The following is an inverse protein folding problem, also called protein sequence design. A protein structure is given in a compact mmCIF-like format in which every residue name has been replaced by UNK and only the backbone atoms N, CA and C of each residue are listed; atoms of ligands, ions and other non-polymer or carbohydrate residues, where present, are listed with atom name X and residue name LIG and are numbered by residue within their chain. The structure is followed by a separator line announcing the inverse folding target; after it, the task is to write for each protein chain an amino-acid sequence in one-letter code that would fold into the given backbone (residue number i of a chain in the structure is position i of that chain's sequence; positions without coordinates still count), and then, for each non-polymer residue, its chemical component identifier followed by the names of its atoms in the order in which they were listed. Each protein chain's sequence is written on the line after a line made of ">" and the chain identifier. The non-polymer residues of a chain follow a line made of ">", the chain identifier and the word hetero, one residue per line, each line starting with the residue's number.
data_IF_133925641352
#
_entry.id   IF_133925641352
#
_cell.length_a   1.000
_cell.length_b   1.000
_cell.length_c   1.000
_cell.angle_alpha   90.00
_cell.angle_beta   90.00
_cell.angle_gamma   90.00
#
_symmetry.space_group_name_H-M   'P 1'
#
loop_
_entity.id
_entity.type
_entity.pdbx_description
1 polymer ?
#
# COMPACT_ATOMS: atom_id res chain seq x y z
N UNK A 1 1.99 -28.11 43.22
CA UNK A 1 2.20 -26.95 42.22
C UNK A 1 2.60 -27.70 41.12
N UNK A 2 3.05 -28.32 40.06
CA UNK A 2 2.47 -28.63 39.24
C UNK A 2 1.68 -28.76 38.23
N UNK A 3 0.67 -28.74 38.57
CA UNK A 3 -0.96 -29.21 37.82
C UNK A 3 -1.25 -28.33 37.72
N UNK A 4 -1.65 -26.85 38.57
CA UNK A 4 -1.97 -25.82 38.11
C UNK A 4 -0.99 -24.50 36.52
N UNK A 5 0.10 -24.79 36.80
CA UNK A 5 0.85 -24.73 35.83
C UNK A 5 0.14 -24.90 34.58
N UNK A 6 0.08 -26.28 34.42
CA UNK A 6 -0.51 -27.01 33.02
C UNK A 6 -1.54 -26.44 32.95
N UNK A 7 -2.85 -26.30 33.79
CA UNK A 7 -3.99 -25.42 33.34
C UNK A 7 -4.03 -24.49 33.13
N UNK A 8 -3.10 -23.49 33.44
CA UNK A 8 -2.92 -22.07 32.76
C UNK A 8 -2.50 -22.03 31.25
N UNK A 9 -1.66 -22.88 31.16
CA UNK A 9 -0.97 -23.04 29.51
C UNK A 9 -2.31 -23.30 28.64
N UNK A 10 -2.60 -24.17 29.52
CA UNK A 10 -3.86 -24.60 28.41
C UNK A 10 -4.85 -23.97 28.28
N UNK A 11 -5.09 -23.15 29.70
CA UNK A 11 -6.54 -22.28 29.33
C UNK A 11 -5.89 -21.13 28.46
N UNK A 12 -4.51 -20.66 28.19
CA UNK A 12 -4.38 -19.32 27.78
C UNK A 12 -3.83 -20.28 26.18
N UNK A 13 -3.48 -21.60 26.04
CA UNK A 13 -3.39 -22.56 24.72
C UNK A 13 -4.58 -22.35 23.51
N UNK A 14 -5.68 -22.69 24.70
CA UNK A 14 -7.27 -22.99 24.33
C UNK A 14 -7.41 -21.54 23.77
N UNK A 15 -7.12 -20.24 24.47
CA UNK A 15 -7.46 -18.83 24.17
C UNK A 15 -6.82 -18.29 23.24
N UNK A 16 -5.58 -18.84 22.64
CA UNK A 16 -4.74 -18.37 21.17
C UNK A 16 -5.21 -19.19 20.40
N UNK A 17 -6.16 -20.25 20.63
CA UNK A 17 -6.26 -21.24 19.25
C UNK A 17 -7.05 -20.60 18.67
N UNK A 18 -7.32 -20.53 17.05
CA UNK A 18 -7.93 -20.46 16.06
C UNK A 18 -9.58 -20.75 16.04
N UNK A 19 -10.38 -19.56 15.88
CA UNK A 19 -11.68 -20.26 16.51
C UNK A 19 -12.66 -20.82 15.52
N UNK A 20 -13.45 -21.60 15.83
CA UNK A 20 -14.02 -22.84 15.14
C UNK A 20 -15.50 -21.72 14.73
N UNK A 21 -16.13 -21.68 13.70
CA UNK A 21 -17.47 -21.34 13.00
C UNK A 21 -18.30 -22.24 14.21
N UNK A 22 -19.01 -21.80 14.44
CA UNK A 22 -20.57 -22.77 15.38
C UNK A 22 -20.97 -23.90 14.43
N UNK A 23 -21.14 -23.86 13.26
CA UNK A 23 -21.25 -24.97 12.10
C UNK A 23 -20.07 -25.87 11.06
N UNK A 24 -19.14 -25.62 12.00
CA UNK A 24 -17.94 -25.52 11.10
C UNK A 24 -17.64 -27.12 10.57
N UNK A 25 -17.63 -27.54 9.20
CA UNK A 25 -17.49 -29.20 8.97
C UNK A 25 -16.03 -29.20 8.61
N UNK A 26 -15.08 -28.55 9.78
CA UNK A 26 -13.89 -28.60 9.90
C UNK A 26 -13.65 -28.46 10.98
N UNK A 27 -11.98 -29.38 11.56
CA UNK A 27 -11.31 -29.42 12.59
C UNK A 27 -10.28 -27.95 12.37
N UNK A 28 -9.79 -27.68 13.36
CA UNK A 28 -8.52 -27.22 13.25
C UNK A 28 -7.15 -27.94 13.18
N UNK A 29 -6.49 -28.18 12.32
CA UNK A 29 -5.40 -29.43 12.49
C UNK A 29 -4.25 -28.03 11.71
N UNK A 30 -3.60 -29.22 11.65
CA UNK A 30 -1.90 -28.53 11.26
C UNK A 30 -2.13 -28.22 9.85
N UNK A 31 -3.01 -28.37 8.75
CA UNK A 31 -3.44 -28.04 7.32
C UNK A 31 -4.68 -27.11 7.11
N UNK A 32 -5.52 -27.15 8.41
CA UNK A 32 -6.80 -26.40 8.02
C UNK A 32 -7.27 -25.59 9.28
N UNK A 33 -7.72 -24.60 8.88
CA UNK A 33 -8.26 -23.75 10.16
C UNK A 33 -9.32 -22.01 9.88
N UNK A 34 -9.85 -22.03 10.23
CA UNK A 34 -10.78 -20.85 9.96
C UNK A 34 -10.51 -20.00 8.90
N UNK A 35 -9.72 -19.78 8.61
CA UNK A 35 -8.27 -18.67 7.79
C UNK A 35 -8.52 -19.23 6.17
N UNK A 36 -8.26 -20.81 6.86
CA UNK A 36 -7.81 -21.58 5.33
C UNK A 36 -8.50 -21.99 4.34
N UNK A 37 -9.55 -22.33 5.29
CA UNK A 37 -10.76 -23.02 4.35
C UNK A 37 -11.22 -22.18 3.01
N UNK A 38 -11.66 -22.46 2.06
CA UNK A 38 -12.98 -22.11 1.10
C UNK A 38 -14.18 -20.88 2.13
N UNK A 39 -13.64 -19.35 1.79
CA UNK A 39 -14.55 -18.20 2.18
C UNK A 39 -15.97 -18.81 2.17
N UNK A 40 -16.91 -18.67 3.30
CA UNK A 40 -18.35 -19.43 3.34
C UNK A 40 -18.90 -17.85 2.53
N UNK A 41 -20.45 -17.88 2.48
CA UNK A 41 -20.67 -17.15 1.74
C UNK A 41 -21.48 -16.26 2.31
N UNK A 42 -21.44 -15.85 3.59
CA UNK A 42 -22.01 -14.68 4.39
C UNK A 42 -20.78 -14.22 4.98
N UNK A 43 -19.56 -14.17 4.80
CA UNK A 43 -18.38 -13.69 4.46
C UNK A 43 -17.95 -13.21 3.21
N UNK A 44 -18.69 -12.80 2.21
CA UNK A 44 -18.38 -12.75 1.01
C UNK A 44 -18.91 -11.17 0.89
N UNK A 45 -18.29 -10.48 1.21
CA UNK A 45 -18.87 -8.77 1.33
C UNK A 45 -17.84 -8.32 0.23
N UNK A 46 -17.09 -8.06 -0.23
CA UNK A 46 -16.66 -7.39 -1.26
C UNK A 46 -17.22 -7.70 -2.55
N UNK A 47 -17.40 -5.91 -2.62
CA UNK A 47 -18.12 -5.39 -4.32
C UNK A 47 -16.81 -5.39 -5.22
N UNK A 48 -17.35 -4.47 -6.33
CA UNK A 48 -16.41 -3.95 -7.58
C UNK A 48 -15.67 -2.99 -7.03
N UNK A 49 -16.16 -1.57 -6.01
CA UNK A 49 -15.91 -0.98 -5.67
C UNK A 49 -14.50 -0.76 -4.57
N UNK A 50 -14.55 -2.00 -3.80
CA UNK A 50 -13.34 -2.45 -2.94
C UNK A 50 -12.58 -2.79 -3.44
N UNK A 51 -12.62 -3.42 -4.89
CA UNK A 51 -11.17 -3.95 -5.56
C UNK A 51 -10.31 -2.68 -6.77
N UNK A 52 -11.67 -2.07 -6.85
CA UNK A 52 -11.20 -0.84 -7.67
C UNK A 52 -10.40 0.42 -6.75
N UNK A 53 -10.48 0.25 -5.79
CA UNK A 53 -10.19 1.24 -4.41
C UNK A 53 -9.14 0.67 -4.28
N UNK A 54 -8.15 -0.99 -4.88
CA UNK A 54 -7.21 -0.96 -3.90
C UNK A 54 -6.07 -0.70 -5.32
N UNK A 55 -6.19 0.01 -6.03
CA UNK A 55 -5.69 0.30 -7.18
C UNK A 55 -5.67 1.92 -7.11
N UNK A 56 -6.31 2.76 -6.50
CA UNK A 56 -6.06 3.80 -6.22
C UNK A 56 -4.84 4.36 -5.37
N UNK A 57 -3.46 3.59 -6.17
CA UNK A 57 -2.05 3.81 -5.02
C UNK A 57 -0.83 3.76 -5.54
N UNK A 58 -0.80 4.60 -6.31
CA UNK A 58 0.50 4.60 -7.45
C UNK A 58 0.48 6.23 -7.76
N UNK A 59 1.43 7.15 -7.38
CA UNK A 59 1.43 8.74 -7.49
C UNK A 59 3.11 8.34 -7.71
N UNK A 60 3.61 7.95 -7.53
CA UNK A 60 5.44 7.95 -7.49
C UNK A 60 5.93 7.14 -8.42
N UNK A 61 5.08 5.94 -8.83
CA UNK A 61 5.43 5.55 -10.00
C UNK A 61 5.73 6.18 -11.49
N UNK A 62 4.91 7.00 -11.75
CA UNK A 62 5.00 7.83 -13.16
C UNK A 62 6.27 8.76 -13.23
N UNK A 63 6.50 9.56 -11.74
CA UNK A 63 7.37 10.31 -11.80
C UNK A 63 9.24 9.82 -11.33
N UNK A 64 9.10 9.02 -11.21
CA UNK A 64 10.81 8.18 -11.08
C UNK A 64 10.74 7.73 -12.54
N UNK A 65 10.10 7.26 -13.34
CA UNK A 65 10.51 7.23 -14.59
C UNK A 65 11.44 8.85 -15.67
N UNK A 66 11.34 9.74 -14.95
CA UNK A 66 11.68 10.93 -16.07
C UNK A 66 12.89 11.19 -15.20
N UNK A 67 13.21 10.72 -13.90
CA UNK A 67 14.31 11.18 -13.84
C UNK A 67 15.54 9.45 -14.14
N UNK A 68 14.40 8.65 -14.61
CA UNK A 68 15.81 7.75 -15.84
C UNK A 68 15.81 8.26 -17.21
N UNK A 69 15.46 9.51 -16.98
CA UNK A 69 15.26 10.10 -18.41
C UNK A 69 14.86 10.25 -19.75
N UNK A 70 13.27 9.49 -19.26
CA UNK A 70 12.18 9.66 -20.03
C UNK A 70 11.88 10.99 -20.25
N UNK A 71 11.11 11.50 -21.22
CA UNK A 71 9.92 12.07 -21.69
C UNK A 71 8.96 12.17 -21.05
N UNK A 72 8.04 13.29 -20.72
CA UNK A 72 6.80 12.75 -20.01
C UNK A 72 5.63 12.23 -20.62
N UNK A 73 5.20 12.17 -22.12
CA UNK A 73 4.79 11.23 -23.21
C UNK A 73 5.14 10.04 -23.05
N UNK A 74 6.81 9.66 -22.72
CA UNK A 74 7.63 8.35 -22.71
C UNK A 74 7.05 7.80 -21.42
N UNK A 75 7.35 8.48 -20.58
CA UNK A 75 7.01 7.96 -19.20
C UNK A 75 5.45 7.34 -19.21
N UNK A 76 4.60 8.10 -19.39
CA UNK A 76 2.95 7.97 -19.45
C UNK A 76 2.92 6.90 -20.50
N UNK A 77 3.26 6.59 -21.74
CA UNK A 77 3.24 5.00 -22.57
C UNK A 77 3.89 3.88 -21.71
N UNK A 78 5.02 4.00 -21.16
CA UNK A 78 5.43 3.23 -19.95
C UNK A 78 4.66 2.74 -18.54
N UNK A 79 3.52 3.81 -18.42
CA UNK A 79 2.84 3.42 -17.30
C UNK A 79 1.81 3.10 -18.09
N UNK A 80 1.19 3.36 -19.07
CA UNK A 80 0.17 2.60 -19.60
C UNK A 80 0.57 0.66 -20.05
N UNK A 81 1.58 0.57 -20.47
CA UNK A 81 2.29 -0.98 -20.61
C UNK A 81 2.10 -1.67 -18.80
N UNK A 82 2.72 -0.53 -17.92
CA UNK A 82 2.94 -1.38 -16.69
C UNK A 82 1.45 -1.42 -15.63
N UNK A 83 0.32 -0.88 -16.47
CA UNK A 83 -1.07 -0.49 -15.66
C UNK A 83 -1.53 -2.06 -16.29
N UNK A 84 -1.43 -1.80 -17.91
CA UNK A 84 -1.96 -3.56 -18.27
C UNK A 84 -1.00 -4.49 -17.88
N UNK A 85 0.07 -4.53 -17.84
CA UNK A 85 0.80 -6.09 -17.18
C UNK A 85 0.28 -5.97 -16.27
N UNK A 86 0.28 -5.29 -15.21
CA UNK A 86 -0.45 -5.29 -13.93
C UNK A 86 -1.65 -5.83 -13.37
N UNK A 87 -2.65 -5.44 -14.21
CA UNK A 87 -3.88 -5.89 -14.58
C UNK A 87 -3.94 -7.52 -14.85
N UNK A 88 -3.29 -7.72 -15.90
CA UNK A 88 -3.33 -8.94 -16.53
C UNK A 88 -3.07 -9.73 -15.51
N UNK A 89 -1.55 -9.66 -14.27
CA UNK A 89 -1.36 -10.45 -13.62
C UNK A 89 -2.23 -10.29 -12.33
N UNK A 90 -2.92 -9.62 -11.93
CA UNK A 90 -3.69 -9.65 -10.82
C UNK A 90 -4.71 -10.16 -10.84
N UNK A 91 -5.47 -10.21 -12.48
CA UNK A 91 -6.61 -11.03 -12.75
C UNK A 91 -6.31 -12.06 -13.00
N UNK A 92 -5.20 -13.31 -13.41
CA UNK A 92 -4.98 -14.16 -13.16
C UNK A 92 -4.55 -14.81 -11.94
N UNK A 93 -4.17 -13.93 -10.98
CA UNK A 93 -3.35 -14.55 -9.64
C UNK A 93 -4.58 -14.49 -8.69
N UNK A 94 -5.80 -13.38 -9.11
CA UNK A 94 -6.92 -12.98 -8.33
C UNK A 94 -7.95 -14.05 -8.74
N UNK A 95 -7.84 -14.87 -10.30
CA UNK A 95 -9.12 -15.77 -10.81
C UNK A 95 -9.13 -16.94 -9.70
N UNK A 96 -8.38 -17.50 -8.98
CA UNK A 96 -8.71 -19.10 -8.20
C UNK A 96 -9.93 -18.41 -6.89
N UNK A 97 -9.49 -16.86 -6.40
CA UNK A 97 -9.91 -16.42 -4.83
C UNK A 97 -11.34 -16.46 -5.56
N UNK A 98 -11.73 -15.38 -6.49
CA UNK A 98 -12.99 -15.07 -7.17
C UNK A 98 -13.90 -16.32 -7.15
N UNK A 99 -13.53 -17.18 -7.97
CA UNK A 99 -14.24 -18.94 -8.26
C UNK A 99 -14.17 -19.98 -7.11
N UNK A 100 -13.06 -20.21 -6.60
CA UNK A 100 -12.80 -21.26 -6.11
C UNK A 100 -12.52 -20.86 -4.36
N UNK A 101 -12.69 -19.21 -3.87
CA UNK A 101 -12.86 -18.86 -2.85
C UNK A 101 -11.62 -19.01 -1.96
N UNK A 102 -10.27 -19.71 -2.55
CA UNK A 102 -9.38 -19.91 -1.89
C UNK A 102 -7.94 -18.47 -2.05
N UNK A 103 -7.35 -18.61 -0.74
CA UNK A 103 -6.07 -17.61 -0.59
C UNK A 103 -5.01 -18.12 -1.01
N UNK A 104 -4.05 -17.66 -1.41
CA UNK A 104 -2.72 -17.91 -1.94
C UNK A 104 -1.67 -18.51 -1.03
N UNK A 105 -2.30 -18.93 0.01
CA UNK A 105 -1.40 -19.93 0.67
C UNK A 105 -2.07 -21.37 0.88
N UNK A 106 -3.13 -21.90 0.22
CA UNK A 106 -3.86 -22.74 -0.19
C UNK A 106 -3.62 -22.90 -1.49
N UNK A 107 -3.40 -22.06 -2.40
CA UNK A 107 -3.29 -22.12 -3.92
C UNK A 107 -2.07 -22.52 -3.98
N UNK A 108 -0.66 -22.12 -3.54
CA UNK A 108 0.58 -22.45 -3.44
C UNK A 108 1.16 -24.07 -3.27
N UNK A 109 0.09 -24.61 -2.50
CA UNK A 109 0.37 -25.97 -2.02
C UNK A 109 -0.12 -26.80 -3.32
N UNK A 110 -0.87 -26.52 -4.41
CA UNK A 110 -1.15 -27.06 -5.61
C UNK A 110 0.41 -27.20 -6.23
N UNK A 111 1.19 -25.65 -6.47
CA UNK A 111 2.41 -25.80 -7.13
C UNK A 111 3.65 -26.35 -6.74
N UNK A 112 3.70 -26.37 -5.18
CA UNK A 112 5.00 -26.68 -4.69
C UNK A 112 4.59 -28.09 -3.50
N UNK A 113 3.31 -28.24 -3.42
CA UNK A 113 3.40 -29.44 -2.22
C UNK A 113 3.22 -29.23 -1.20
N UNK A 114 2.62 -30.16 -0.58
CA UNK A 114 2.22 -29.07 1.22
C UNK A 114 2.97 -29.28 1.90
N UNK A 115 4.30 -29.49 1.87
CA UNK A 115 5.26 -28.93 2.20
C UNK A 115 6.63 -28.13 1.65
N UNK A 116 6.35 -28.10 0.64
CA UNK A 116 7.01 -27.48 -0.41
C UNK A 116 6.36 -25.86 -0.11
N UNK A 117 5.13 -25.82 -0.19
CA UNK A 117 4.50 -24.86 0.10
C UNK A 117 5.16 -23.77 1.11
N UNK A 118 5.67 -24.11 1.63
CA UNK A 118 6.44 -22.96 2.77
C UNK A 118 7.11 -22.68 2.15
N UNK A 119 7.76 -22.61 1.44
CA UNK A 119 9.01 -21.39 0.75
C UNK A 119 8.34 -20.50 0.56
N UNK A 120 7.44 -20.48 -0.54
CA UNK A 120 7.07 -19.41 -0.73
C UNK A 120 6.28 -18.20 0.19
N UNK A 121 5.48 -19.26 1.20
CA UNK A 121 5.00 -18.18 2.29
C UNK A 121 6.06 -17.84 3.05
N UNK A 122 6.95 -17.83 3.13
CA UNK A 122 7.95 -17.70 3.94
C UNK A 122 8.80 -16.11 3.59
N UNK A 123 8.84 -16.36 1.78
CA UNK A 123 9.31 -15.21 1.11
C UNK A 123 8.16 -14.36 1.44
N UNK A 124 6.99 -14.72 1.16
CA UNK A 124 6.11 -13.35 0.93
C UNK A 124 5.73 -12.57 2.74
N UNK A 125 6.37 -13.59 3.83
CA UNK A 125 6.06 -12.92 5.12
C UNK A 125 7.24 -12.13 4.87
N UNK A 126 8.20 -12.22 4.65
CA UNK A 126 9.54 -11.40 4.52
C UNK A 126 9.52 -10.23 4.18
N UNK A 127 9.01 -10.26 2.82
CA UNK A 127 8.72 -9.18 1.83
C UNK A 127 7.41 -8.27 2.55
N UNK A 128 6.69 -8.82 3.02
CA UNK A 128 5.65 -7.93 3.73
C UNK A 128 6.28 -7.22 4.71
N UNK A 129 7.16 -7.45 5.85
CA UNK A 129 7.39 -7.41 7.10
C UNK A 129 8.53 -6.20 6.45
N UNK A 130 9.43 -6.23 5.43
CA UNK A 130 10.34 -5.00 4.73
C UNK A 130 9.05 -3.98 4.02
N UNK A 131 7.94 -4.55 3.69
CA UNK A 131 7.17 -3.00 3.17
C UNK A 131 6.30 -2.59 4.27
N UNK A 132 6.00 -3.48 5.05
CA UNK A 132 5.31 -2.46 6.21
C UNK A 132 6.21 -1.40 6.89
N UNK A 133 7.82 -1.93 7.24
CA UNK A 133 8.93 -1.04 7.27
C UNK A 133 8.77 0.25 6.72
N UNK A 134 8.67 0.34 5.48
CA UNK A 134 8.86 1.01 4.38
C UNK A 134 7.05 1.96 4.63
N UNK A 135 6.27 1.35 4.21
CA UNK A 135 5.07 2.33 4.81
C UNK A 135 4.44 2.91 6.28
N UNK A 136 5.29 2.17 6.49
CA UNK A 136 5.17 2.92 8.32
C UNK A 136 6.24 4.17 8.56
N UNK A 137 7.40 4.27 7.58
CA UNK A 137 7.91 5.23 7.36
C UNK A 137 7.43 6.19 6.77
N UNK A 138 6.95 6.29 5.44
CA UNK A 138 6.22 7.22 4.80
C UNK A 138 4.69 7.65 5.68
N UNK A 139 3.97 7.08 6.31
CA UNK A 139 2.80 7.51 7.50
C UNK A 139 3.59 7.85 8.46
N UNK A 140 5.27 8.12 9.03
CA UNK A 140 5.60 8.76 10.04
C UNK A 140 5.48 10.18 9.22
N UNK A 141 6.29 10.32 7.86
CA UNK A 141 6.27 11.42 6.90
C UNK A 141 4.99 11.95 7.01
N UNK A 142 4.19 11.26 6.66
CA UNK A 142 2.42 12.33 6.73
C UNK A 142 2.51 12.62 8.20
N UNK A 143 2.79 11.76 9.15
CA UNK A 143 2.66 12.75 10.26
C UNK A 143 3.08 13.98 10.55
N UNK A 144 5.23 14.02 10.17
CA UNK A 144 5.52 15.01 10.53
C UNK A 144 4.96 16.34 9.68
N UNK A 145 4.32 15.86 8.42
CA UNK A 145 4.04 17.35 7.75
C UNK A 145 2.82 18.15 9.06
N UNK A 146 1.63 16.88 9.26
CA UNK A 146 0.86 17.33 9.89
C UNK A 146 1.20 18.16 11.22
N UNK A 147 2.13 17.55 12.16
CA UNK A 147 2.63 18.31 12.90
C UNK A 147 3.31 19.57 12.72
N UNK A 148 4.27 19.68 12.21
CA UNK A 148 4.75 20.91 11.21
C UNK A 148 3.88 21.87 11.00
N UNK A 149 2.50 21.28 10.66
CA UNK A 149 1.45 21.76 10.16
C UNK A 149 0.79 22.85 11.75
N UNK A 150 1.08 22.06 12.26
CA UNK A 150 -0.36 21.91 13.65
C UNK A 150 1.00 22.96 14.88
N UNK A 151 2.10 22.24 15.14
CA UNK A 151 2.71 22.91 15.79
C UNK A 151 3.73 24.15 15.17
N UNK A 152 4.04 24.33 13.97
CA UNK A 152 4.24 25.35 13.46
C UNK A 152 5.90 25.02 13.49
N UNK A 153 6.60 26.45 13.30
CA UNK A 153 7.97 26.69 13.69
C UNK A 153 8.86 25.66 14.51
N UNK A 154 8.10 25.45 15.61
CA UNK A 154 8.54 25.05 16.82
C UNK A 154 9.33 23.48 16.74
N UNK A 155 8.20 22.58 15.52
CA UNK A 155 8.30 21.26 15.66
C UNK A 155 9.31 21.39 14.24
N UNK A 156 9.38 22.53 12.88
CA UNK A 156 10.12 22.43 11.95
C UNK A 156 11.46 22.45 11.94
N UNK A 157 12.24 23.24 13.12
CA UNK A 157 13.01 23.46 13.72
C UNK A 157 13.80 22.91 14.64
N UNK A 158 13.02 21.86 15.33
CA UNK A 158 13.57 20.71 16.05
C UNK A 158 14.62 20.69 16.14
N UNK A 159 15.87 20.62 17.23
CA UNK A 159 17.24 19.93 16.41
C UNK A 159 17.35 18.51 16.48
N UNK A 160 18.30 18.52 15.93
CA UNK A 160 18.73 16.61 15.38
C UNK A 160 19.34 16.17 16.66
N UNK A 161 19.16 15.49 17.37
CA UNK A 161 19.53 14.66 18.22
C UNK A 161 20.73 13.51 17.74
N UNK A 162 20.28 13.28 16.50
CA UNK A 162 20.64 11.68 15.61
C UNK A 162 22.41 12.15 15.37
N UNK A 163 22.87 11.36 15.08
CA UNK A 163 24.36 11.58 14.13
C UNK A 163 23.69 11.50 12.64
N UNK A 164 24.87 12.48 11.93
CA UNK A 164 24.78 12.31 10.83
C UNK A 164 24.35 11.33 9.96
N UNK A 165 25.21 10.32 10.21
CA UNK A 165 24.67 8.91 10.09
C UNK A 165 23.78 8.23 9.66
N UNK A 166 23.14 8.48 10.36
CA UNK A 166 21.51 7.77 10.83
C UNK A 166 20.66 8.30 9.76
N UNK A 167 20.93 8.95 8.42
CA UNK A 167 20.17 9.27 7.35
C UNK A 167 18.79 9.47 8.09
N UNK A 168 18.64 9.92 9.44
CA UNK A 168 17.24 10.33 9.63
C UNK A 168 17.13 11.26 10.77
N UNK A 169 16.12 11.85 10.62
CA UNK A 169 16.07 13.16 11.90
C UNK A 169 15.76 12.80 12.86
N UNK A 170 15.75 13.37 14.31
CA UNK A 170 14.79 13.29 15.63
C UNK A 170 13.13 13.25 15.00
N UNK A 171 12.70 14.35 14.38
CA UNK A 171 11.28 14.81 14.41
C UNK A 171 10.61 13.91 13.40
N UNK A 172 10.94 13.00 12.39
CA UNK A 172 10.79 12.10 11.63
C UNK A 172 10.85 10.66 12.21
N UNK A 173 11.58 10.37 13.64
CA UNK A 173 11.68 9.37 14.43
C UNK A 173 10.30 9.81 15.33
N UNK A 174 9.68 10.88 15.80
CA UNK A 174 8.96 11.03 16.78
C UNK A 174 7.73 10.71 15.94
N UNK A 175 7.74 11.23 14.50
CA UNK A 175 6.39 10.99 13.95
C UNK A 175 6.33 9.45 13.33
N UNK A 176 7.18 8.97 13.05
CA UNK A 176 6.97 7.53 12.65
C UNK A 176 6.83 6.58 14.26
N UNK A 177 6.77 7.12 15.14
CA UNK A 177 6.27 6.01 16.45
C UNK A 177 4.87 7.01 16.96
N UNK A 178 4.83 7.91 16.61
CA UNK A 178 3.40 8.57 16.55
C UNK A 178 2.73 7.28 15.09
N UNK A 179 2.90 7.30 14.44
CA UNK A 179 1.94 6.65 13.27
C UNK A 179 1.54 5.37 14.00
N UNK A 180 2.27 4.69 14.51
CA UNK A 180 2.76 3.15 14.78
C UNK A 180 1.88 3.03 15.87
N UNK A 181 1.45 4.07 16.91
CA UNK A 181 1.02 4.20 17.79
C UNK A 181 -1.07 4.37 17.29
N UNK A 182 -0.86 5.52 16.27
CA UNK A 182 -2.59 5.23 15.41
C UNK A 182 -2.44 4.29 14.83
N UNK A 183 -1.48 3.24 14.24
CA UNK A 183 -1.65 2.43 13.58
C UNK A 183 -2.15 1.08 14.19
N UNK A 184 -1.63 0.79 15.48
CA UNK A 184 -1.67 -0.29 16.36
C UNK A 184 -3.21 -0.69 16.29
N UNK A 185 -3.79 -0.50 16.28
CA UNK A 185 -5.78 -0.62 16.83
C UNK A 185 -5.73 -1.39 15.65
N UNK A 186 -5.70 -1.07 14.35
CA UNK A 186 -6.14 -1.21 12.84
C UNK A 186 -5.92 -2.54 12.54
N UNK A 187 -5.11 -3.66 12.85
CA UNK A 187 -5.06 -4.84 12.55
C UNK A 187 -6.05 -5.32 13.64
N UNK A 188 -6.54 -5.04 14.49
CA UNK A 188 -7.97 -5.54 15.12
C UNK A 188 -9.47 -5.58 14.18
N UNK A 189 -9.12 -5.08 13.61
CA UNK A 189 -10.26 -5.20 12.33
C UNK A 189 -10.23 -5.77 11.33
N UNK A 190 -11.74 -7.02 11.53
CA UNK A 190 -11.88 -8.01 10.82
C UNK A 190 -12.23 -7.47 9.14
N UNK A 191 -11.22 -8.11 8.38
CA UNK A 191 -11.52 -8.09 6.44
C UNK A 191 -12.40 -7.82 5.98
N UNK A 192 -13.07 -8.20 6.81
CA UNK A 192 -14.69 -8.30 6.15
C UNK A 192 -15.80 -7.22 6.64
N UNK A 193 -15.02 -6.48 7.67
CA UNK A 193 -15.38 -4.90 7.54
C UNK A 193 -14.91 -3.58 7.24
N UNK A 194 -13.33 -3.89 6.35
CA UNK A 194 -12.98 -2.68 6.14
C UNK A 194 -13.22 -2.01 4.79
N UNK A 195 -14.17 -2.36 3.76
CA UNK A 195 -15.02 -1.91 2.78
C UNK A 195 -15.41 -0.26 2.98
N UNK A 196 -15.74 -0.47 4.65
CA UNK A 196 -16.35 1.00 4.72
C UNK A 196 -15.27 2.13 5.05
N UNK A 197 -14.31 1.83 5.91
CA UNK A 197 -13.14 2.35 6.54
C UNK A 197 -11.97 2.93 4.91
N UNK A 198 -12.14 1.65 4.07
CA UNK A 198 -11.55 1.77 2.96
C UNK A 198 -11.95 2.70 1.55
N UNK A 199 -13.49 3.10 1.37
CA UNK A 199 -13.97 3.78 0.42
C UNK A 199 -13.95 5.57 1.29
N UNK A 200 -13.86 5.65 2.60
CA UNK A 200 -13.17 7.10 3.11
C UNK A 200 -11.93 6.97 3.06
N UNK A 201 -11.36 6.45 2.78
CA UNK A 201 -10.02 6.44 2.36
C UNK A 201 -9.40 6.85 1.41
N UNK A 202 -10.13 5.98 -0.13
CA UNK A 202 -10.12 6.52 -1.31
C UNK A 202 -10.50 7.81 -1.62
N UNK A 203 -11.67 8.14 -0.89
CA UNK A 203 -12.14 9.87 -1.25
C UNK A 203 -11.05 10.56 -0.59
N UNK A 204 -10.33 10.20 0.35
CA UNK A 204 -9.27 11.49 0.69
C UNK A 204 -8.24 11.31 -0.03
N UNK A 205 -7.96 10.09 -0.92
CA UNK A 205 -6.85 10.24 -1.27
C UNK A 205 -7.21 10.81 -2.96
N UNK A 206 -8.06 10.43 -3.21
CA UNK A 206 -8.38 11.24 -4.31
C UNK A 206 -8.82 13.09 -4.40
N UNK A 207 -9.24 13.18 -3.05
CA UNK A 207 -9.20 14.79 -2.68
C UNK A 207 -7.84 15.31 -2.31
N UNK A 208 -6.89 14.35 -2.10
CA UNK A 208 -5.13 15.27 -2.18
C UNK A 208 -4.81 14.94 -3.08
N UNK A 209 -4.96 14.05 -4.36
CA UNK A 209 -4.38 14.00 -5.00
C UNK A 209 -4.62 15.13 -6.39
N UNK A 210 -5.92 15.41 -6.34
CA UNK A 210 -6.35 16.75 -7.08
C UNK A 210 -6.47 17.94 -6.76
N UNK A 211 -6.01 17.90 -5.28
CA UNK A 211 -6.15 19.16 -4.22
C UNK A 211 -5.00 19.68 -4.90
N UNK A 212 -3.52 18.26 -4.32
CA UNK A 212 -2.40 19.26 -4.59
C UNK A 212 -2.01 19.75 -5.94
N UNK A 213 -2.56 18.51 -6.96
CA UNK A 213 -2.85 18.84 -8.79
C UNK A 213 -3.15 20.26 -9.14
N UNK A 214 -4.52 20.61 -8.07
CA UNK A 214 -4.94 22.11 -8.72
C UNK A 214 -4.19 23.44 -8.06
N UNK A 215 -3.63 23.11 -6.95
CA UNK A 215 -2.40 23.75 -6.05
C UNK A 215 -1.14 24.03 -7.16
N UNK A 216 -0.99 22.70 -7.46
CA UNK A 216 0.23 23.16 -8.44
C UNK A 216 0.66 23.58 -9.61
N UNK A 217 -0.78 22.58 -10.42
CA UNK A 217 -0.89 23.79 -12.01
C UNK A 217 -1.22 25.30 -11.79
N UNK A 218 -2.04 25.23 -10.71
CA UNK A 218 -2.13 27.29 -10.33
C UNK A 218 -0.86 27.98 -9.78
N UNK A 219 0.07 27.20 -8.83
CA UNK A 219 1.26 28.16 -8.64
C UNK A 219 2.13 27.94 -9.37
N UNK A 220 2.14 26.70 -10.66
CA UNK A 220 3.41 26.84 -11.95
C UNK A 220 2.52 27.83 -12.72
N UNK A 221 1.96 28.79 -12.81
CA UNK A 221 1.00 29.01 -14.26
C UNK A 221 0.64 27.85 -15.39
N UNK A 222 0.66 26.88 -15.45
CA UNK A 222 0.09 25.77 -16.30
C UNK A 222 0.66 24.17 -15.79
N UNK A 223 0.47 23.18 -16.68
CA UNK A 223 1.44 22.08 -16.73
C UNK A 223 2.80 21.97 -16.28
N UNK A 224 3.44 23.01 -16.47
CA UNK A 224 5.07 22.97 -15.85
C UNK A 224 5.57 22.73 -17.15
N UNK A 225 7.05 22.62 -16.79
CA UNK A 225 8.18 22.64 -17.85
C UNK A 225 8.48 21.27 -18.27
N UNK A 226 8.66 20.07 -17.39
CA UNK A 226 8.99 18.96 -18.14
C UNK A 226 7.58 18.09 -18.83
N UNK A 227 6.70 18.66 -18.95
CA UNK A 227 5.72 18.33 -19.64
C UNK A 227 6.11 18.43 -21.27
N UNK A 228 6.91 20.26 -21.75
CA UNK A 228 7.45 19.82 -23.13
C UNK A 228 8.82 19.85 -22.78
N UNK A 229 9.92 19.51 -21.53
CA UNK A 229 11.18 19.03 -22.28
C UNK A 229 11.09 17.29 -22.74
N UNK A 230 12.27 17.59 -23.91
CA UNK A 230 12.70 16.20 -24.43
C UNK A 230 13.31 15.29 -23.46
N UNK A 231 13.78 13.85 -23.91
CA UNK A 231 14.11 13.27 -23.08
C UNK A 231 15.68 13.49 -23.07
N UNK A 232 16.05 13.20 -21.99
CA UNK A 232 17.84 13.52 -21.55
C UNK A 232 18.28 12.26 -21.96
N UNK A 233 17.74 10.93 -22.26
CA UNK A 233 18.35 9.92 -22.81
C UNK A 233 18.19 9.41 -24.37
N UNK A 234 18.40 9.01 -25.10
CA UNK A 234 18.31 8.59 -26.47
C UNK A 234 19.11 7.32 -26.73
N UNK A 235 18.23 6.95 -27.64
CA UNK A 235 18.77 5.88 -28.88
C UNK A 235 19.06 4.64 -27.54
N UNK A 236 19.76 3.14 -27.92
CA UNK A 236 19.56 2.26 -26.83
C UNK A 236 19.74 2.21 -25.45
N UNK A 237 20.17 3.42 -24.64
CA UNK A 237 20.11 4.16 -23.56
C UNK A 237 18.95 4.34 -23.08
N UNK A 238 17.99 4.72 -23.75
CA UNK A 238 16.51 5.51 -23.44
C UNK A 238 15.13 3.93 -23.87
N UNK A 239 15.96 3.33 -24.49
CA UNK A 239 15.15 1.96 -24.56
C UNK A 239 15.47 1.24 -23.11
N UNK A 240 17.25 1.06 -22.64
CA UNK A 240 17.16 0.44 -21.46
C UNK A 240 16.51 0.81 -19.73
N UNK A 241 16.24 2.19 -20.16
CA UNK A 241 15.88 2.89 -19.37
C UNK A 241 14.55 2.84 -19.14
N UNK A 242 13.26 2.84 -20.39
CA UNK A 242 12.02 2.10 -20.84
C UNK A 242 11.90 1.12 -19.83
N UNK A 243 12.55 0.16 -20.54
CA UNK A 243 12.66 -1.68 -19.81
C UNK A 243 13.25 -1.63 -18.52
N UNK A 244 14.09 -1.31 -18.32
CA UNK A 244 14.50 -1.06 -16.94
C UNK A 244 13.13 -0.47 -15.51
N UNK A 245 12.72 0.56 -16.15
CA UNK A 245 11.36 1.36 -15.52
C UNK A 245 10.69 0.64 -15.19
N UNK A 246 9.87 0.38 -16.75
CA UNK A 246 8.70 -0.86 -16.55
C UNK A 246 8.80 -2.04 -15.89
N UNK A 247 10.09 -2.77 -15.59
CA UNK A 247 10.11 -3.92 -14.89
C UNK A 247 10.44 -3.74 -13.71
N UNK A 248 10.92 -2.60 -13.22
CA UNK A 248 11.08 -1.96 -11.58
C UNK A 248 9.58 -1.94 -11.27
N UNK A 249 8.76 -1.24 -11.72
CA UNK A 249 7.66 -0.78 -11.41
C UNK A 249 6.80 -1.99 -11.28
N UNK A 250 6.63 -2.93 -12.54
CA UNK A 250 5.78 -4.56 -12.14
C UNK A 250 6.46 -5.47 -11.21
N UNK A 251 7.75 -5.04 -11.23
CA UNK A 251 7.82 -5.88 -9.88
C UNK A 251 7.93 -5.37 -8.54
N UNK A 252 7.53 -4.17 -8.36
CA UNK A 252 7.58 -3.35 -6.94
C UNK A 252 5.53 -4.01 -6.83
N UNK A 253 4.83 -3.68 -7.68
CA UNK A 253 3.52 -4.60 -7.42
C UNK A 253 3.12 -5.64 -7.80
N UNK A 254 4.62 -6.99 -8.06
CA UNK A 254 4.18 -8.00 -8.57
C UNK A 254 3.42 -8.67 -7.07
N UNK A 255 4.37 -8.42 -6.13
CA UNK A 255 4.11 -9.05 -4.59
C UNK A 255 2.29 -8.92 -3.87
N UNK A 256 2.18 -7.65 -4.83
CA UNK A 256 0.57 -7.27 -4.33
C UNK A 256 0.15 -8.24 -5.32
N UNK A 257 0.23 -8.33 -6.23
CA UNK A 257 -0.07 -9.10 -7.21
C UNK A 257 -0.86 -10.89 -6.89
N UNK A 258 0.40 -11.05 -6.90
CA UNK A 258 0.73 -12.60 -6.12
C UNK A 258 -0.65 -12.52 -4.94
N UNK A 259 -0.58 -12.34 -4.08
CA UNK A 259 -1.56 -11.62 -3.25
C UNK A 259 -3.16 -11.24 -3.83
N UNK A 260 -3.55 -11.51 -4.84
CA UNK A 260 -4.79 -11.06 -5.15
C UNK A 260 -5.81 -12.33 -4.74
N UNK A 261 -5.41 -13.51 -4.97
CA UNK A 261 -6.44 -14.73 -4.30
C UNK A 261 -7.34 -14.36 -3.00
N UNK A 262 -5.97 -13.88 -2.09
CA UNK A 262 -6.55 -13.53 -0.45
C UNK A 262 -7.81 -12.22 -0.45
N UNK A 263 -7.54 -11.26 -1.83
CA UNK A 263 -8.55 -10.85 -1.62
C UNK A 263 -10.13 -10.92 -2.38
N UNK A 264 -9.54 -11.25 -3.49
CA UNK A 264 -10.77 -11.93 -4.51
C UNK A 264 -11.35 -12.69 -3.27
N UNK A 265 -11.11 -13.87 -2.98
CA UNK A 265 -11.85 -14.81 -2.16
C UNK A 265 -12.92 -14.23 -1.04
N UNK A 266 -13.21 -13.06 -0.80
CA UNK A 266 -14.02 -11.97 -0.64
C UNK A 266 -15.28 -11.73 -1.29
N UNK A 267 -14.94 -11.36 -2.55
CA UNK A 267 -15.92 -11.17 -3.31
C UNK A 267 -17.47 -11.92 -3.11
N UNK A 268 -18.35 -11.07 -3.41
CA UNK A 268 -19.66 -11.56 -3.52
C UNK A 268 -19.86 -12.56 -4.95
N UNK A 269 -19.54 -12.02 -5.97
CA UNK A 269 -19.59 -12.49 -7.04
C UNK A 269 -18.69 -12.66 -8.10
N UNK A 270 -18.15 -13.60 -8.75
CA UNK A 270 -16.52 -13.75 -9.89
C UNK A 270 -16.43 -12.35 -10.31
N UNK A 271 -17.17 -11.97 -11.28
CA UNK A 271 -17.51 -10.72 -11.95
C UNK A 271 -16.71 -9.61 -11.18
N UNK A 272 -17.32 -9.24 -9.57
CA UNK A 272 -16.69 -8.70 -9.24
C UNK A 272 -15.37 -7.87 -9.83
N UNK A 273 -14.27 -9.21 -8.85
CA UNK A 273 -13.33 -8.99 -9.05
C UNK A 273 -12.23 -8.63 -10.28
N UNK A 274 -13.13 -9.36 -11.42
CA UNK A 274 -12.61 -9.26 -13.02
C UNK A 274 -12.72 -7.74 -13.52
N UNK A 275 -13.67 -6.98 -12.55
CA UNK A 275 -14.17 -5.41 -13.69
C UNK A 275 -13.01 -4.47 -12.58
N UNK A 276 -13.30 -4.68 -11.42
CA UNK A 276 -12.17 -4.05 -10.50
C UNK A 276 -10.90 -4.07 -10.66
N UNK A 277 -10.32 -5.30 -11.41
CA UNK A 277 -9.22 -5.56 -11.68
C UNK A 277 -8.66 -5.13 -13.20
N UNK A 278 -9.05 -5.49 -13.74
CA UNK A 278 -9.38 -5.61 -15.19
C UNK A 278 -9.51 -4.03 -15.58
N UNK A 279 -10.54 -3.55 -15.17
CA UNK A 279 -11.10 -1.80 -16.08
C UNK A 279 -10.28 -0.86 -15.17
N UNK A 280 -10.69 -0.74 -13.38
CA UNK A 280 -10.09 0.05 -13.10
C UNK A 280 -8.92 0.08 -12.11
N UNK A 281 -8.02 -0.71 -12.45
CA UNK A 281 -6.74 -0.86 -12.53
C UNK A 281 -6.20 0.27 -13.40
N UNK A 282 -6.04 -0.09 -14.47
CA UNK A 282 -5.35 0.36 -15.61
C UNK A 282 -6.25 1.75 -15.48
N UNK A 283 -7.25 2.30 -15.33
CA UNK A 283 -7.55 3.71 -15.37
C UNK A 283 -7.03 4.19 -14.14
N UNK A 284 -6.79 3.83 -12.80
CA UNK A 284 -6.29 4.68 -11.81
C UNK A 284 -5.15 4.78 -11.91
N UNK A 285 -4.20 3.77 -11.85
CA UNK A 285 -2.79 3.49 -12.39
C UNK A 285 -2.00 4.80 -13.16
N UNK A 286 -3.29 4.62 -14.40
CA UNK A 286 -2.64 5.70 -15.29
C UNK A 286 -3.36 7.44 -14.98
N UNK A 287 -4.02 7.75 -14.37
CA UNK A 287 -4.82 8.48 -13.87
C UNK A 287 -3.90 9.32 -12.98
N UNK A 288 -3.15 8.03 -11.58
CA UNK A 288 -2.84 8.48 -10.60
C UNK A 288 -1.12 8.76 -10.94
N UNK A 289 -0.37 8.39 -12.29
CA UNK A 289 0.67 8.45 -12.86
C UNK A 289 0.70 10.08 -13.77
N UNK A 290 -0.17 10.85 -13.97
CA UNK A 290 -0.92 12.05 -14.94
C UNK A 290 -0.46 12.70 -14.08
N UNK A 291 -1.20 12.47 -12.87
CA UNK A 291 -1.14 13.92 -11.91
C UNK A 291 0.08 13.80 -11.12
N UNK A 292 0.59 12.43 -10.90
CA UNK A 292 2.40 12.77 -10.24
C UNK A 292 3.22 13.43 -10.88
N UNK A 293 3.00 13.08 -12.65
CA UNK A 293 3.96 13.51 -13.62
C UNK A 293 3.72 14.96 -13.74
N UNK A 294 2.37 15.43 -13.84
CA UNK A 294 2.11 16.85 -13.85
C UNK A 294 2.31 17.77 -12.03
N UNK A 295 2.58 17.16 -11.10
CA UNK A 295 2.76 17.82 -9.79
C UNK A 295 4.18 17.96 -10.12
N UNK A 296 4.84 17.03 -10.31
CA UNK A 296 6.30 16.95 -10.64
C UNK A 296 7.02 18.10 -11.29
N UNK A 297 6.53 18.16 -12.34
CA UNK A 297 6.57 19.19 -13.40
C UNK A 297 5.91 20.66 -12.78
N UNK A 298 5.10 20.99 -12.48
CA UNK A 298 5.14 21.71 -11.52
C UNK A 298 5.70 22.42 -10.67
N UNK A 299 6.08 21.06 -9.63
CA UNK A 299 6.88 21.62 -8.71
C UNK A 299 8.44 21.90 -9.27
N UNK A 300 8.77 21.13 -10.72
CA UNK A 300 10.31 21.83 -11.15
C UNK A 300 10.00 23.28 -11.60
N UNK A 301 9.16 23.40 -11.56
CA UNK A 301 8.50 24.93 -12.47
C UNK A 301 8.64 25.93 -10.73
N UNK A 302 8.04 25.70 -9.91
CA UNK A 302 7.64 26.38 -8.73
C UNK A 302 9.21 26.76 -7.94
N UNK A 303 10.20 25.53 -7.84
CA UNK A 303 11.33 24.95 -7.01
C UNK A 303 12.63 24.89 -7.64
N UNK A 304 12.35 24.66 -8.82
CA UNK A 304 14.00 25.31 -9.61
C UNK A 304 14.18 23.37 -9.63
N UNK A 305 14.05 22.38 -8.97
CA UNK A 305 14.29 21.04 -9.10
C UNK A 305 13.18 20.12 -8.69
N UNK A 306 13.71 18.76 -9.48
CA UNK A 306 12.97 17.72 -9.32
C UNK A 306 12.19 16.66 -7.72
N UNK A 307 11.50 17.65 -7.82
CA UNK A 307 10.80 16.76 -6.56
C UNK A 307 9.47 16.14 -6.98
N UNK A 308 9.92 14.58 -6.88
CA UNK A 308 9.03 13.14 -7.51
C UNK A 308 8.22 12.82 -6.38
N UNK A 309 8.78 12.92 -5.12
CA UNK A 309 8.38 12.75 -3.64
C UNK A 309 7.29 13.25 -3.17
N UNK A 310 5.70 13.29 -3.05
CA UNK A 310 4.87 14.34 -2.89
C UNK A 310 5.06 14.19 -1.31
N UNK A 311 5.92 13.73 -0.48
CA UNK A 311 5.93 14.02 0.76
C UNK A 311 7.39 15.27 1.08
N UNK A 312 8.50 14.90 0.27
CA UNK A 312 9.41 15.88 0.13
C UNK A 312 8.63 16.85 -0.39
N UNK A 313 7.96 16.77 -1.59
CA UNK A 313 6.97 18.01 -2.01
C UNK A 313 6.01 19.08 -0.77
N UNK A 314 4.69 18.33 -0.24
CA UNK A 314 4.83 19.20 0.96
C UNK A 314 5.94 19.93 2.03
N UNK A 315 6.86 18.78 2.29
CA UNK A 315 7.91 19.46 3.43
C UNK A 315 8.69 20.54 2.76
N UNK A 316 8.87 20.90 1.48
CA UNK A 316 9.54 21.46 0.76
C UNK A 316 8.94 23.41 0.99
N UNK A 317 7.35 22.53 0.17
CA UNK A 317 6.40 24.00 0.50
C UNK A 317 6.11 24.48 1.90
N UNK A 318 6.33 23.81 3.19
CA UNK A 318 6.41 24.05 4.53
C UNK A 318 7.54 24.75 5.10
N UNK A 319 9.13 24.37 4.66
CA UNK A 319 10.26 24.77 4.32
C UNK A 319 10.39 26.47 4.00
N UNK A 320 9.86 26.44 2.55
CA UNK A 320 9.31 27.43 1.48
C UNK A 320 8.24 28.82 2.21
N UNK A 321 7.17 28.40 2.54
CA UNK A 321 6.23 28.85 3.36
C UNK A 321 5.66 28.59 4.37
N UNK A 322 5.29 28.73 5.93
CA UNK A 322 4.69 28.80 6.76
C UNK A 322 3.17 29.48 6.88
N UNK A 323 2.80 30.43 5.71
CA UNK A 323 1.43 31.39 5.89
C UNK A 323 -0.05 30.19 6.36
N UNK A 324 -0.87 30.62 7.17
CA UNK A 324 -2.00 29.89 7.43
C UNK A 324 -2.35 29.15 6.75
N UNK A 325 -2.45 29.73 5.38
CA UNK A 325 -2.86 28.83 4.27
C UNK A 325 -2.33 27.75 3.79
N UNK A 326 -1.19 28.26 3.74
CA UNK A 326 -0.30 26.62 3.34
C UNK A 326 0.27 25.57 4.25
N UNK A 327 0.24 26.36 5.82
CA UNK A 327 0.15 25.38 6.68
C UNK A 327 -1.71 24.39 6.69
N UNK A 328 -2.47 25.38 6.25
CA UNK A 328 -3.99 24.27 6.41
C UNK A 328 -3.82 23.68 5.10
N UNK A 329 -3.43 23.69 3.91
CA UNK A 329 -3.00 22.86 2.73
C UNK A 329 -2.44 21.75 3.40
N UNK A 330 -1.31 21.64 3.71
CA UNK A 330 -0.22 20.68 3.74
C UNK A 330 -0.52 19.71 4.91
N UNK A 331 -1.28 20.38 5.29
CA UNK A 331 -2.19 19.50 6.65
C UNK A 331 -3.09 18.46 6.30
N UNK A 332 -3.90 19.28 5.75
CA UNK A 332 -5.03 18.23 4.65
C UNK A 332 -4.57 17.06 4.02
N UNK A 333 -3.52 17.51 3.10
CA UNK A 333 -2.87 17.16 2.35
C UNK A 333 -2.12 15.83 3.33
N UNK A 334 -0.98 16.04 4.46
CA UNK A 334 -0.88 15.37 5.40
C UNK A 334 -1.36 14.55 5.99
N UNK A 335 -2.69 15.12 6.10
CA UNK A 335 -3.92 13.80 6.39
C UNK A 335 -4.00 12.58 5.55
N UNK A 336 -4.60 12.93 4.18
CA UNK A 336 -5.31 12.05 3.19
C UNK A 336 -3.83 11.57 2.98
N UNK A 337 -2.73 11.29 3.00
CA UNK A 337 -1.19 10.70 2.99
C UNK A 337 -1.21 9.88 4.10
N UNK A 338 -1.56 10.36 5.36
CA UNK A 338 -1.63 9.57 6.64
C UNK A 338 -2.68 8.13 6.43
N UNK A 339 -3.85 8.66 6.36
CA UNK A 339 -5.23 7.66 5.83
C UNK A 339 -4.42 6.80 4.91
N UNK A 340 -3.92 7.29 3.99
CA UNK A 340 -3.47 6.76 2.56
C UNK A 340 -2.24 5.10 3.53
N UNK A 341 -1.65 5.92 4.13
CA UNK A 341 -0.53 4.93 4.65
C UNK A 341 -1.27 3.70 5.67
N UNK A 342 -2.24 4.39 6.27
CA UNK A 342 -2.92 3.52 7.42
C UNK A 342 -3.43 2.15 6.35
N UNK A 343 -4.42 2.45 5.34
CA UNK A 343 -4.78 1.56 4.78
C UNK A 343 -4.06 0.73 3.80
N UNK A 344 -2.95 1.74 3.41
CA UNK A 344 -1.85 0.32 2.25
C UNK A 344 -1.18 -0.93 3.67
N UNK A 345 -0.47 -0.52 4.98
CA UNK A 345 -0.07 -0.67 6.30
C UNK A 345 -1.06 -2.23 6.62
N UNK A 346 -2.09 -1.50 6.72
CA UNK A 346 -3.56 -2.86 7.24
C UNK A 346 -3.72 -3.57 5.46
N UNK A 347 -3.76 -3.39 4.25
CA UNK A 347 -4.19 -3.94 3.52
C UNK A 347 -3.00 -4.98 3.25
N UNK A 348 -1.77 -4.42 2.50
CA UNK A 348 -0.75 -5.36 1.90
C UNK A 348 0.02 -5.97 2.41
N UNK A 349 0.31 -5.44 3.76
CA UNK A 349 1.20 -6.12 4.93
C UNK A 349 0.93 -6.34 5.87
N UNK A 350 -0.43 -6.00 6.74
CA UNK A 350 -0.84 -6.03 7.95
C UNK A 350 -1.73 -7.66 7.52
N UNK A 351 -2.88 -7.42 7.63
CA UNK A 351 -3.96 -8.44 6.92
C UNK A 351 -2.64 -9.71 6.37
N UNK A 352 -2.24 -9.69 4.67
CA UNK A 352 -1.77 -10.21 4.26
C UNK A 352 -0.85 -11.29 4.73
N UNK A 353 0.33 -10.54 5.98
CA UNK A 353 1.10 -11.35 6.47
C UNK A 353 0.19 -12.13 7.62
N UNK A 354 -0.49 -11.63 8.20
CA UNK A 354 -1.70 -12.44 8.88
C UNK A 354 -1.94 -13.88 8.38
N UNK A 355 -2.69 -13.07 7.01
CA UNK A 355 -3.03 -14.92 6.36
C UNK A 355 -1.96 -15.85 6.20
N UNK A 356 -0.75 -15.21 5.98
CA UNK A 356 0.40 -16.27 5.31
C UNK A 356 1.01 -16.89 6.77
N UNK A 357 0.88 -15.95 8.08
CA UNK A 357 1.55 -16.97 9.27
C UNK A 357 0.00 -17.55 10.10
N UNK A 358 -0.95 -17.87 9.59
CA UNK A 358 -1.93 -18.80 9.41
C UNK A 358 -1.70 -19.91 8.84
N UNK A 359 -0.98 -19.75 7.25
CA UNK A 359 -0.67 -21.13 7.19
C UNK A 359 0.86 -21.83 7.73
N UNK A 360 1.25 -21.06 8.29
CA UNK A 360 2.72 -21.77 8.84
C UNK A 360 2.31 -22.34 10.31
N UNK A 361 1.57 -21.95 11.10
CA UNK A 361 1.13 -22.17 12.35
C UNK A 361 -0.18 -22.11 12.82
N UNK A 362 -1.54 -23.02 11.81
CA UNK A 362 -2.88 -22.37 11.46
C UNK A 362 -3.29 -22.91 12.69
N UNK A 363 -2.67 -23.57 13.71
CA UNK A 363 -3.13 -23.74 15.24
C UNK A 363 -3.16 -22.32 16.15
N UNK A 364 -1.89 -21.75 15.88
CA UNK A 364 -1.61 -20.62 16.95
C UNK A 364 -1.44 -19.04 16.93
N UNK A 365 -1.26 -19.12 15.05
CA UNK A 365 -1.48 -18.03 14.37
C UNK A 365 -2.88 -17.56 14.11
N UNK A 366 -3.64 -16.30 13.99
CA UNK A 366 -4.65 -15.71 13.42
C UNK A 366 -4.52 -14.46 13.19
N UNK A 367 -4.86 -14.18 12.03
CA UNK A 367 -4.57 -12.74 11.41
C UNK A 367 -4.99 -11.81 12.09
N UNK A 368 -5.79 -11.89 13.48
CA UNK A 368 -5.84 -10.98 14.39
C UNK A 368 -5.39 -11.35 15.58
N UNK A 369 -4.75 -10.33 16.46
CA UNK A 369 -4.67 -10.65 18.17
C UNK A 369 -5.90 -10.45 18.56
N UNK A 370 -5.96 -11.30 19.31
CA UNK A 370 -7.85 -11.23 20.14
C UNK A 370 -7.70 -11.52 21.58
#
# INVERSE_FOLDING_TARGET
>A
MAGEGKSRLRYWAKRLECPVDEHANYRNTFWCNRDLIPIPEDRRTWTWQGFAGYWVISWTAGSTLLSLGLSAPQAMGCMVGVALISALVAVLAGWPGSHLYLGFTVLCRASWGMRGGFWPVLNRIVTACVWMGIQAYWGGQAVKIMLRAIIGLKFRDLPNTLPVSANVDTASLISFFVFIIIFSPLPMIPPEKLQLPFRFTFVMIAATMFGMLGWTINAAGGAGALMSAPATKSGPSLSWAALFGLQSIVGSQASGCLGQSDWTRYAKNPNAALFGQFVAAPIFIVVTSVCGILITSGAATIYGEYIWNPFELLLTIQDHSMTPAARAGTFFAGLGFMVDQLALCQMLNGISTGMDMAALCPKWVHPRFE
#
